data_IF_859862399830
#
_entry.id   IF_859862399830
#
_cell.length_a   1.000
_cell.length_b   1.000
_cell.length_c   1.000
_cell.angle_alpha   90.00
_cell.angle_beta   90.00
_cell.angle_gamma   90.00
#
_symmetry.space_group_name_H-M   'P 1'
#
loop_
_entity.id
_entity.type
_entity.pdbx_description
1 polymer ?
#
# COMPACT_ATOMS: atom_id res chain seq x y z
N UNK A 1 7.85 -3.90 17.94
CA UNK A 1 7.59 -2.91 16.78
C UNK A 1 6.81 -2.08 16.72
N UNK A 2 6.92 -0.62 16.37
CA UNK A 2 5.86 -0.12 16.40
C UNK A 2 4.82 0.24 15.15
N UNK A 3 3.97 -0.39 15.16
CA UNK A 3 2.95 -0.60 13.89
C UNK A 3 2.06 0.78 13.41
N UNK A 4 1.56 1.52 14.87
CA UNK A 4 0.99 2.60 14.87
C UNK A 4 1.71 3.41 14.22
N UNK A 5 2.49 3.70 14.77
CA UNK A 5 3.74 4.55 14.14
C UNK A 5 4.19 4.90 12.88
N UNK A 6 4.33 3.68 12.01
CA UNK A 6 4.65 3.70 10.95
C UNK A 6 3.70 3.53 9.69
N UNK A 7 2.49 2.99 10.64
CA UNK A 7 0.90 2.88 9.78
C UNK A 7 0.98 4.51 9.46
N UNK A 8 0.97 5.48 10.37
CA UNK A 8 0.73 6.84 10.94
C UNK A 8 1.61 8.01 9.33
N UNK A 9 2.59 7.35 9.48
CA UNK A 9 3.46 7.61 7.93
C UNK A 9 3.07 7.76 7.10
N UNK A 10 2.68 6.17 6.54
CA UNK A 10 1.50 5.91 5.70
C UNK A 10 0.43 6.91 5.29
N UNK A 11 -0.09 6.73 6.22
CA UNK A 11 -1.53 7.61 6.23
C UNK A 11 -1.05 9.27 5.37
N UNK A 12 0.06 9.25 5.80
CA UNK A 12 0.53 11.05 5.40
C UNK A 12 0.72 10.86 4.38
N UNK A 13 1.25 9.50 3.79
CA UNK A 13 1.61 9.27 2.11
C UNK A 13 0.16 9.21 1.62
N UNK A 14 -1.37 8.71 1.69
CA UNK A 14 -2.29 8.24 1.30
C UNK A 14 -2.83 10.00 1.30
N UNK A 15 -2.48 10.85 2.52
CA UNK A 15 -3.21 12.23 2.22
C UNK A 15 -2.56 13.19 1.15
N UNK A 16 -1.35 12.80 1.14
CA UNK A 16 -0.33 13.55 -0.15
C UNK A 16 -0.74 12.83 -1.44
N UNK A 17 -1.27 12.05 -1.64
CA UNK A 17 -1.87 10.85 -3.21
C UNK A 17 -3.40 11.99 -3.05
N UNK A 18 -4.15 12.09 -1.79
CA UNK A 18 -5.02 13.03 -2.15
C UNK A 18 -5.56 14.46 -2.67
N UNK A 19 -4.31 14.86 -2.32
CA UNK A 19 -3.50 16.27 -2.44
C UNK A 19 -3.60 16.37 -4.34
N UNK A 20 -3.51 15.17 -4.54
CA UNK A 20 -3.24 15.13 -6.46
C UNK A 20 -4.45 14.69 -7.18
N UNK A 21 -5.76 14.51 -6.24
CA UNK A 21 -6.64 13.88 -6.66
C UNK A 21 -6.33 12.35 -7.21
N UNK A 22 -5.67 11.46 -6.58
CA UNK A 22 -5.19 10.44 -6.73
C UNK A 22 -6.21 9.67 -5.28
N UNK A 23 -6.46 8.14 -5.82
CA UNK A 23 -7.28 7.42 -4.59
C UNK A 23 -6.32 7.53 -3.56
N UNK A 24 -6.43 8.03 -1.99
CA UNK A 24 -5.32 8.19 -0.30
C UNK A 24 -4.80 6.72 -0.48
N UNK A 25 -3.89 5.85 -1.02
CA UNK A 25 -3.36 4.67 -0.51
C UNK A 25 -1.77 5.24 -0.15
N UNK A 26 -1.33 5.16 0.76
CA UNK A 26 0.40 5.14 1.12
C UNK A 26 1.36 4.18 1.63
N UNK A 27 2.11 4.39 1.07
CA UNK A 27 2.97 2.84 1.78
C UNK A 27 4.24 3.47 2.19
N UNK A 28 5.15 2.82 2.92
CA UNK A 28 6.46 3.45 3.89
C UNK A 28 7.06 1.70 3.68
N UNK A 29 8.40 1.86 3.35
CA UNK A 29 9.14 0.56 3.65
C UNK A 29 10.13 1.49 5.07
N UNK A 30 10.11 -0.02 5.82
CA UNK A 30 11.12 0.35 7.36
C UNK A 30 12.27 -0.56 6.95
N UNK A 31 13.27 -0.29 7.58
CA UNK A 31 14.39 -1.12 7.67
C UNK A 31 15.49 -0.79 8.97
N UNK A 32 15.75 -1.92 9.55
CA UNK A 32 16.26 -1.10 10.74
C UNK A 32 16.32 0.09 11.84
N UNK A 33 14.23 0.28 11.79
CA UNK A 33 13.85 1.20 12.46
C UNK A 33 13.85 2.18 11.84
N UNK A 34 14.00 2.41 10.64
CA UNK A 34 14.20 3.59 9.83
C UNK A 34 13.52 3.40 8.24
N UNK A 35 12.49 4.57 7.99
CA UNK A 35 11.73 4.74 6.84
C UNK A 35 13.11 4.44 5.48
N UNK A 36 12.83 3.81 4.81
CA UNK A 36 14.22 4.00 4.02
C UNK A 36 13.10 4.70 2.13
N UNK A 37 12.12 4.23 2.28
CA UNK A 37 11.37 4.66 1.18
C UNK A 37 9.92 5.19 1.48
N UNK A 38 9.35 6.01 0.64
CA UNK A 38 7.90 6.49 0.93
C UNK A 38 7.25 6.16 -0.72
N UNK A 39 5.83 6.53 -0.45
CA UNK A 39 5.38 5.77 -1.62
C UNK A 39 4.14 5.89 -1.77
N UNK A 40 3.25 6.80 -2.86
CA UNK A 40 1.65 7.01 -2.71
C UNK A 40 1.01 6.61 -4.50
N UNK A 41 -0.36 6.46 -4.12
CA UNK A 41 -0.87 5.90 -5.06
C UNK A 41 -0.37 7.31 -6.78
N UNK A 42 0.10 7.13 -7.65
CA UNK A 42 -0.15 8.26 -8.70
C UNK A 42 -0.60 7.25 -9.95
N UNK A 43 -1.40 6.35 -9.80
CA UNK A 43 -2.04 6.09 -11.10
C UNK A 43 -2.62 6.95 -12.20
N UNK A 44 -3.22 7.84 -12.02
CA UNK A 44 -3.75 8.86 -13.16
C UNK A 44 -2.60 10.46 -12.95
N UNK A 45 -2.12 10.17 -11.88
CA UNK A 45 -0.36 11.48 -12.52
C UNK A 45 0.14 10.87 -13.34
N UNK A 46 0.58 9.49 -13.18
CA UNK A 46 1.57 9.13 -14.19
C UNK A 46 0.94 8.28 -15.33
N UNK A 47 -0.03 8.27 -15.42
CA UNK A 47 -0.79 7.18 -16.07
C UNK A 47 -0.46 6.13 -16.56
N UNK A 48 -0.20 5.39 -15.49
CA UNK A 48 0.51 4.13 -15.72
C UNK A 48 -0.47 3.37 -14.50
N UNK A 49 -1.46 1.95 -14.57
CA UNK A 49 -2.01 1.09 -13.86
C UNK A 49 -0.69 0.39 -12.78
N UNK A 50 0.41 0.55 -13.36
CA UNK A 50 1.07 0.26 -12.42
C UNK A 50 1.38 0.62 -11.17
N UNK A 51 1.08 2.20 -10.98
CA UNK A 51 1.82 3.17 -10.14
C UNK A 51 1.09 3.51 -9.03
N UNK A 52 0.99 2.01 -8.33
CA UNK A 52 0.54 1.73 -7.01
C UNK A 52 1.39 2.52 -5.95
N UNK A 53 0.78 2.92 -4.98
CA UNK A 53 1.68 3.22 -3.43
C UNK A 53 2.87 2.10 -3.44
N UNK A 54 2.85 0.83 -3.36
CA UNK A 54 3.41 -0.37 -3.10
C UNK A 54 4.14 -0.05 -4.14
N UNK A 55 4.64 -0.64 -5.58
CA UNK A 55 5.34 -0.66 -6.42
C UNK A 55 5.95 1.11 -6.34
N UNK A 56 5.72 2.20 -6.18
CA UNK A 56 6.32 3.42 -5.89
C UNK A 56 7.10 3.46 -4.97
N UNK A 57 6.86 3.09 -3.62
CA UNK A 57 8.03 3.06 -2.66
C UNK A 57 9.25 1.43 -2.76
N UNK A 58 8.65 0.26 -3.57
CA UNK A 58 9.56 -0.85 -3.88
C UNK A 58 10.79 -0.12 -4.39
N UNK A 59 10.00 0.34 -5.53
CA UNK A 59 11.42 0.69 -6.34
C UNK A 59 12.48 1.98 -5.92
N UNK A 60 11.76 2.98 -5.34
CA UNK A 60 12.58 3.50 -4.32
C UNK A 60 13.23 2.62 -3.54
N UNK A 61 12.76 2.14 -2.68
CA UNK A 61 13.88 1.31 -1.40
C UNK A 61 14.77 0.54 -2.27
N UNK A 62 15.13 -0.13 -3.61
CA UNK A 62 15.77 -0.64 -4.05
C UNK A 62 16.85 0.06 -4.79
N UNK A 63 16.57 1.03 -5.33
CA UNK A 63 17.49 2.17 -5.51
C UNK A 63 18.16 2.46 -4.40
N UNK A 64 17.67 3.20 -3.21
CA UNK A 64 18.15 3.47 -2.19
C UNK A 64 19.59 2.29 -1.60
N UNK A 65 19.20 0.98 -1.60
CA UNK A 65 19.83 0.38 -1.42
C UNK A 65 20.63 -0.48 -2.18
N UNK A 66 20.67 -0.05 -3.35
CA UNK A 66 20.90 -0.69 -4.51
C UNK A 66 21.16 -2.17 -4.51
N UNK A 67 19.82 -2.88 -4.30
CA UNK A 67 19.74 -4.47 -4.65
C UNK A 67 18.24 -4.95 -4.69
N UNK A 68 17.54 -5.54 -5.02
CA UNK A 68 16.36 -6.03 -5.45
C UNK A 68 15.68 -6.95 -4.04
N UNK A 69 16.50 -7.46 -3.29
CA UNK A 69 16.17 -7.88 -2.06
C UNK A 69 15.76 -7.34 -1.05
N UNK A 70 14.94 -6.99 -0.56
CA UNK A 70 14.18 -6.79 0.86
C UNK A 70 13.99 -6.88 1.61
N UNK A 71 15.18 -8.13 2.04
CA UNK A 71 14.69 -9.11 2.95
C UNK A 71 14.57 -8.73 4.41
N UNK A 72 15.31 -7.83 4.84
CA UNK A 72 15.07 -7.17 6.17
C UNK A 72 14.34 -5.86 6.21
N UNK A 73 13.13 -5.85 5.34
CA UNK A 73 11.86 -5.00 5.25
C UNK A 73 10.66 -4.99 5.44
N UNK A 74 10.36 -4.21 6.12
CA UNK A 74 9.17 -4.10 6.66
C UNK A 74 8.11 -3.20 5.69
N UNK A 75 7.08 -3.27 5.02
CA UNK A 75 6.05 -2.60 4.46
C UNK A 75 4.78 -2.45 4.76
N UNK A 76 4.26 -1.03 4.81
CA UNK A 76 3.40 -0.36 5.60
C UNK A 76 2.79 0.40 4.46
N UNK A 77 1.10 -0.55 4.40
CA UNK A 77 1.01 0.46 3.32
C UNK A 77 -0.79 0.67 3.77
N UNK A 78 -1.84 1.36 3.40
CA UNK A 78 -2.88 1.94 3.92
C UNK A 78 -3.98 0.99 4.04
N UNK A 79 -3.83 -0.06 2.15
CA UNK A 79 -4.71 -0.66 1.87
C UNK A 79 -4.51 -1.64 1.47
N UNK A 80 -4.79 -3.06 2.03
CA UNK A 80 -4.72 -4.31 1.43
C UNK A 80 -3.63 -4.21 -0.04
N UNK A 81 -2.63 -5.14 -0.23
CA UNK A 81 -2.70 -5.41 -1.64
C UNK A 81 -2.80 -6.02 -2.66
N UNK A 82 -3.37 -5.43 -3.69
CA UNK A 82 -3.54 -5.88 -5.09
C UNK A 82 -3.30 -7.10 -5.41
N UNK A 83 -3.33 -8.17 -6.39
CA UNK A 83 -2.92 -9.00 -6.73
C UNK A 83 -1.47 -8.69 -7.72
N UNK A 84 -1.57 -7.73 -7.76
CA UNK A 84 0.01 -6.93 -8.90
C UNK A 84 1.09 -7.26 -7.54
N UNK A 85 0.66 -6.09 -6.46
CA UNK A 85 1.30 -5.44 -5.63
C UNK A 85 1.90 -6.60 -4.27
N UNK A 86 0.47 -7.62 -4.43
CA UNK A 86 1.37 -8.84 -3.64
C UNK A 86 2.42 -9.44 -4.20
N UNK A 87 2.52 -9.24 -5.60
CA UNK A 87 3.29 -10.41 -6.30
C UNK A 87 4.69 -9.82 -6.29
N UNK A 88 4.31 -8.30 -6.55
CA UNK A 88 6.02 -7.35 -6.01
C UNK A 88 6.80 -7.81 -5.24
N UNK A 89 6.01 -7.76 -4.19
CA UNK A 89 6.26 -7.66 -2.23
C UNK A 89 7.09 -9.59 -2.47
N UNK A 90 6.43 -10.59 -3.08
CA UNK A 90 6.39 -11.85 -2.44
C UNK A 90 7.78 -11.80 -3.70
N UNK A 91 8.48 -11.01 -5.19
CA UNK A 91 9.48 -11.25 -5.72
C UNK A 91 10.26 -10.33 -5.83
N UNK A 92 10.17 -8.93 -4.12
CA UNK A 92 11.06 -8.70 -3.48
C UNK A 92 11.57 -8.82 -2.65
N UNK A 93 11.24 -9.80 -1.69
CA UNK A 93 11.16 -10.78 -0.78
C UNK A 93 11.12 -9.84 0.70
N UNK A 94 10.65 -9.40 0.26
CA UNK A 94 10.06 -8.17 1.62
C UNK A 94 9.43 -9.18 2.68
N UNK A 95 9.99 -9.06 3.95
CA UNK A 95 10.00 -10.10 5.33
C UNK A 95 8.40 -10.04 5.21
N UNK A 96 8.07 -8.97 5.98
CA UNK A 96 6.81 -8.53 6.32
C UNK A 96 6.08 -7.40 5.69
N UNK A 97 4.37 -7.64 5.90
CA UNK A 97 3.21 -6.42 5.31
C UNK A 97 2.88 -6.28 6.56
N UNK A 98 2.24 -5.04 6.50
CA UNK A 98 1.32 -4.56 7.47
C UNK A 98 0.45 -3.70 6.74
N UNK A 99 -0.58 -3.85 6.68
CA UNK A 99 -2.60 -3.63 6.30
C UNK A 99 -2.65 -2.51 6.95
N UNK A 100 -3.53 -1.54 6.97
CA UNK A 100 -4.47 -0.75 7.41
C UNK A 100 -5.71 -1.25 7.47
N UNK A 101 -6.63 -1.18 6.07
CA UNK A 101 -8.09 -1.96 5.82
C UNK A 101 -8.36 -2.93 4.89
N UNK A 102 -9.03 -3.75 5.14
CA UNK A 102 -9.09 -4.85 3.97
C UNK A 102 -9.73 -4.22 2.97
N UNK A 103 -9.39 -4.98 1.53
CA UNK A 103 -10.03 -4.68 0.17
C UNK A 103 -10.88 -5.57 -0.28
N UNK A 104 -12.41 -5.57 0.22
CA UNK A 104 -13.33 -6.59 -0.33
C UNK A 104 -13.46 -6.92 -1.72
N UNK A 105 -12.55 -6.19 -2.81
CA UNK A 105 -12.97 -6.01 -4.35
C UNK A 105 -11.42 -6.65 -4.95
N UNK A 106 -10.69 -5.93 -4.34
CA UNK A 106 -8.93 -6.76 -4.41
C UNK A 106 -8.15 -6.88 -3.75
N UNK A 107 -8.27 -7.24 -2.65
CA UNK A 107 -7.52 -7.57 -1.83
C UNK A 107 -6.67 -8.86 -1.66
N UNK A 108 -5.52 -9.38 -1.68
CA UNK A 108 -5.10 -10.31 -1.74
C UNK A 108 -4.08 -10.77 -0.60
N UNK A 109 -4.18 -10.64 0.57
CA UNK A 109 -3.47 -10.93 1.57
C UNK A 109 -4.60 -11.71 2.72
N UNK A 110 -5.43 -11.81 1.98
CA UNK A 110 -6.51 -12.60 3.83
C UNK A 110 -7.88 -12.47 2.87
N UNK A 111 -8.18 -11.36 2.04
CA UNK A 111 -9.62 -10.82 2.02
C UNK A 111 -10.36 -11.79 0.76
N UNK A 112 -10.03 -11.84 -0.50
CA UNK A 112 -10.29 -12.50 -1.73
C UNK A 112 -9.92 -13.76 -1.82
N UNK A 113 -8.21 -13.62 -1.37
CA UNK A 113 -7.42 -14.65 -1.81
C UNK A 113 -5.78 -14.40 -1.17
N UNK A 114 -5.32 -15.15 -0.56
CA UNK A 114 -4.26 -14.74 -0.23
C UNK A 114 -2.91 -15.50 -0.85
N UNK A 115 -2.22 -14.50 -1.50
CA UNK A 115 -0.93 -15.17 -2.54
C UNK A 115 -0.21 -14.95 -1.54
N UNK A 116 0.23 -14.93 -0.24
CA UNK A 116 1.42 -14.89 0.77
C UNK A 116 1.33 -16.58 1.80
N UNK A 117 0.16 -17.36 1.08
CA UNK A 117 -0.37 -18.68 1.52
C UNK A 117 0.02 -19.25 0.99
N UNK A 118 0.51 -19.41 -0.51
CA UNK A 118 0.34 -20.23 -1.88
C UNK A 118 1.82 -21.40 -1.24
N UNK A 119 1.67 -22.14 -0.84
CA UNK A 119 2.55 -22.92 -0.89
C UNK A 119 3.98 -23.16 -1.81
N UNK A 120 3.57 -23.27 -3.09
CA UNK A 120 4.75 -23.47 -4.41
C UNK A 120 5.32 -22.37 -3.99
N UNK A 121 4.98 -20.97 -3.49
CA UNK A 121 5.85 -19.80 -4.01
C UNK A 121 7.16 -19.61 -2.98
N UNK A 122 8.17 -19.46 -3.36
CA UNK A 122 9.53 -19.56 -3.10
C UNK A 122 9.43 -18.32 -1.64
N UNK A 123 8.96 -17.61 -1.40
CA UNK A 123 8.65 -16.83 -0.55
C UNK A 123 7.40 -16.49 0.32
N UNK A 124 7.46 -16.58 1.25
CA UNK A 124 5.94 -16.00 2.26
C UNK A 124 6.27 -15.16 3.33
N UNK A 125 5.84 -14.00 2.79
CA UNK A 125 6.12 -12.53 3.85
C UNK A 125 5.03 -12.97 5.04
N UNK A 126 5.48 -12.60 6.37
CA UNK A 126 4.62 -12.18 7.57
C UNK A 126 3.30 -11.28 7.64
N UNK A 127 2.51 -11.14 7.48
CA UNK A 127 1.29 -9.98 7.71
C UNK A 127 0.46 -10.02 8.85
N UNK A 128 0.31 -8.99 9.33
CA UNK A 128 -0.59 -8.28 9.77
C UNK A 128 -1.42 -7.49 9.35
N UNK A 129 -2.41 -7.63 9.48
CA UNK A 129 -3.71 -6.52 9.05
C UNK A 129 -4.55 -5.62 10.33
N UNK A 130 -5.20 -4.71 9.87
CA UNK A 130 -6.03 -4.09 10.94
C UNK A 130 -5.36 -2.66 11.70
N UNK A 131 -4.17 -2.88 11.47
CA UNK A 131 -3.57 -1.37 11.91
C UNK A 131 -4.35 0.34 11.67
N UNK A 132 -5.10 0.42 12.41
CA UNK A 132 -5.48 2.20 12.39
C UNK A 132 -6.40 1.99 10.99
N UNK A 133 -7.34 0.92 11.19
CA UNK A 133 -8.22 0.31 10.35
C UNK A 133 -9.01 1.29 9.97
N UNK A 134 -10.05 1.80 10.76
CA UNK A 134 -10.78 2.92 10.61
C UNK A 134 -10.67 4.10 9.78
N UNK A 135 -9.09 4.58 10.12
CA UNK A 135 -8.67 5.74 10.12
C UNK A 135 -8.16 5.96 8.27
N UNK A 136 -7.43 4.52 7.98
CA UNK A 136 -7.60 4.11 6.38
C UNK A 136 -8.29 3.99 5.34
N UNK A 137 -9.63 3.44 6.17
CA UNK A 137 -11.20 3.25 5.51
C UNK A 137 -12.04 4.76 5.11
N UNK A 138 -11.57 5.06 6.15
CA UNK A 138 -12.55 6.17 6.32
C UNK A 138 -11.90 7.44 5.10
N UNK A 139 -10.35 7.40 5.04
CA UNK A 139 -10.04 8.45 4.10
C UNK A 139 -10.31 7.68 2.83
N UNK A 140 -10.67 6.34 2.03
CA UNK A 140 -11.14 5.67 0.93
C UNK A 140 -12.77 6.47 0.92
N UNK A 141 -13.62 6.18 1.99
CA UNK A 141 -14.38 6.11 2.08
C UNK A 141 -15.29 7.58 1.68
N UNK A 142 -14.00 8.78 2.25
CA UNK A 142 -14.62 10.06 1.83
C UNK A 142 -14.34 10.23 0.56
N UNK A 143 -13.06 10.18 0.28
CA UNK A 143 -12.49 10.46 -1.39
C UNK A 143 -13.32 9.77 -2.34
N UNK A 144 -14.42 8.91 -2.48
CA UNK A 144 -15.46 8.12 -3.17
C UNK A 144 -16.81 8.67 -2.82
N UNK A 145 -16.92 8.91 -1.81
CA UNK A 145 -17.78 9.90 -1.56
C UNK A 145 -18.12 10.99 -2.29
N UNK A 146 -16.90 12.06 -2.13
CA UNK A 146 -16.54 13.51 -2.31
C UNK A 146 -16.60 13.33 -4.24
N UNK A 147 -16.34 12.17 -5.07
CA UNK A 147 -16.56 12.37 -6.15
C UNK A 147 -17.33 11.67 -7.05
N UNK A 148 -17.97 10.79 -6.00
CA UNK A 148 -19.30 10.52 -6.45
C UNK A 148 -20.87 11.64 -6.31
N UNK A 149 -20.65 12.68 -5.74
CA UNK A 149 -21.05 14.43 -5.57
C UNK A 149 -20.64 14.74 -6.27
N UNK A 150 -19.48 15.38 -6.67
CA UNK A 150 -19.06 15.90 -7.82
C UNK A 150 -19.71 15.45 -9.70
N UNK A 151 -19.59 14.09 -9.28
CA UNK A 151 -20.61 13.50 -10.79
C UNK A 151 -21.38 14.16 -10.65
N UNK A 152 -22.80 14.47 -9.59
CA UNK A 152 -23.95 14.41 -9.34
C UNK A 152 -23.79 16.01 -9.99
N UNK A 153 -23.62 16.67 -9.15
CA UNK A 153 -23.19 18.35 -9.82
C UNK A 153 -23.24 18.31 -11.27
N UNK A 154 -21.91 17.65 -12.01
CA UNK A 154 -21.73 17.57 -13.25
C UNK A 154 -23.28 17.30 -14.44
N UNK A 155 -23.74 16.44 -13.67
CA UNK A 155 -25.35 16.14 -14.57
C UNK A 155 -26.54 17.10 -14.17
N UNK A 156 -26.25 17.57 -13.42
CA UNK A 156 -27.55 18.72 -12.96
C UNK A 156 -27.01 20.07 -13.66
#
# INVERSE_FOLDING_TARGET
MDDVKWMKEAIKQAKKAESYDEVPIGCVIVKDDKIIARGYNKRETMQQSIAHAEIMAIQKACKKLGIWRLEDCVLYVTLEPCPMCAGAIIQSRIKEVVYGASDPKGGCVGTCTNLFEVSEFNHHPIYRRGILESECSDLLKHFFKKKRDMKKKQKS
#
